data_IF_788890430129
#
_entry.id   IF_788890430129
#
_cell.length_a   1.000
_cell.length_b   1.000
_cell.length_c   1.000
_cell.angle_alpha   90.00
_cell.angle_beta   90.00
_cell.angle_gamma   90.00
#
_symmetry.space_group_name_H-M   'P 1'
#
loop_
_entity.id
_entity.type
_entity.pdbx_description
1 polymer ?
#
# COMPACT_ATOMS: atom_id res chain seq x y z
N UNK A 1 1.24 20.68 18.33
CA UNK A 1 0.51 19.49 18.58
C UNK A 1 -1.20 19.54 18.39
N UNK A 2 -1.53 19.46 17.18
CA UNK A 2 -2.89 19.39 16.85
C UNK A 2 -3.44 18.09 17.41
N UNK A 3 -4.18 18.08 18.66
CA UNK A 3 -4.97 17.50 19.09
C UNK A 3 -6.51 17.34 18.19
N UNK A 4 -6.47 15.96 18.10
CA UNK A 4 -7.94 15.08 17.29
C UNK A 4 -8.71 14.80 18.42
N UNK A 5 -9.93 14.75 18.31
CA UNK A 5 -10.72 14.27 19.44
C UNK A 5 -10.86 12.86 18.86
N UNK A 6 -11.58 11.66 19.70
CA UNK A 6 -11.29 10.47 18.94
C UNK A 6 -13.07 10.15 17.98
N UNK A 7 -13.43 10.88 18.08
CA UNK A 7 -14.97 11.66 16.94
C UNK A 7 -13.96 11.49 15.16
N UNK A 8 -12.93 13.01 15.91
CA UNK A 8 -12.64 13.56 14.82
C UNK A 8 -11.62 12.15 14.02
N UNK A 9 -11.29 11.60 14.66
CA UNK A 9 -9.75 10.78 14.14
C UNK A 9 -10.99 9.57 13.37
N UNK A 10 -11.89 8.75 14.38
CA UNK A 10 -12.57 8.22 13.40
C UNK A 10 -13.56 8.38 12.28
N UNK A 11 -13.65 9.73 12.15
CA UNK A 11 -14.10 10.04 10.81
C UNK A 11 -13.26 10.54 9.79
N UNK A 12 -11.76 10.70 10.27
CA UNK A 12 -10.97 10.51 8.94
C UNK A 12 -10.52 9.37 8.62
N UNK A 13 -10.66 8.30 9.44
CA UNK A 13 -10.24 7.16 9.24
C UNK A 13 -11.60 6.34 8.44
N UNK A 14 -12.48 6.55 8.80
CA UNK A 14 -13.59 6.11 7.91
C UNK A 14 -13.61 6.93 6.54
N UNK A 15 -13.51 8.23 5.93
CA UNK A 15 -13.27 9.00 4.92
C UNK A 15 -12.14 8.18 4.19
N UNK A 16 -10.98 7.95 4.84
CA UNK A 16 -9.77 7.19 4.25
C UNK A 16 -10.05 5.73 3.90
N UNK A 17 -10.92 5.14 4.61
CA UNK A 17 -11.59 3.83 3.62
C UNK A 17 -12.77 3.84 2.80
N UNK A 18 -13.30 4.69 2.58
CA UNK A 18 -14.21 4.51 1.45
C UNK A 18 -13.59 5.45 0.42
N UNK A 19 -12.13 5.79 0.46
CA UNK A 19 -11.30 6.18 -0.49
C UNK A 19 -10.12 4.80 -0.99
N UNK A 20 -10.67 3.89 0.27
CA UNK A 20 -8.92 2.80 -0.54
C UNK A 20 -9.71 2.28 -2.14
N UNK A 21 -9.14 1.54 -2.68
CA UNK A 21 -9.43 0.98 -3.65
C UNK A 21 -10.26 -0.02 -3.93
N UNK A 22 -11.56 -0.69 -4.44
CA UNK A 22 -12.20 -1.66 -3.73
C UNK A 22 -11.75 -2.96 -4.06
N UNK A 23 -10.92 -2.96 -4.85
CA UNK A 23 -10.16 -4.07 -4.82
C UNK A 23 -8.64 -4.08 -5.66
N UNK A 24 -7.50 -4.64 -4.81
CA UNK A 24 -6.43 -4.77 -5.21
C UNK A 24 -6.06 -6.29 -6.17
N UNK A 25 -5.40 -6.38 -7.34
CA UNK A 25 -5.57 -8.17 -7.83
C UNK A 25 -3.75 -8.39 -7.46
N UNK A 26 -3.52 -9.34 -7.05
CA UNK A 26 -2.08 -10.00 -6.52
C UNK A 26 -1.93 -10.65 -7.70
N UNK A 27 -1.09 -11.24 -8.95
CA UNK A 27 -0.76 -12.68 -9.49
C UNK A 27 0.54 -13.55 -9.09
N UNK A 28 0.06 -14.54 -8.12
CA UNK A 28 0.37 -15.31 -7.52
C UNK A 28 2.10 -16.20 -7.79
N UNK A 29 1.68 -16.59 -9.13
CA UNK A 29 2.77 -17.17 -10.13
C UNK A 29 3.62 -16.27 -10.41
N UNK A 30 3.53 -14.94 -10.55
CA UNK A 30 4.45 -13.94 -11.35
C UNK A 30 5.25 -13.67 -10.19
N UNK A 31 4.38 -13.66 -8.69
CA UNK A 31 4.96 -12.87 -7.93
C UNK A 31 6.37 -14.49 -7.03
N UNK A 32 6.14 -15.58 -7.17
CA UNK A 32 6.52 -16.07 -6.66
C UNK A 32 7.61 -16.47 -7.38
N UNK A 33 7.63 -16.52 -8.63
CA UNK A 33 8.59 -16.72 -9.52
C UNK A 33 9.44 -15.87 -9.67
N UNK A 34 10.05 -14.78 -8.94
CA UNK A 34 10.65 -13.47 -8.52
C UNK A 34 10.83 -13.57 -7.27
N UNK A 35 10.45 -14.85 -6.35
CA UNK A 35 10.91 -14.93 -5.05
C UNK A 35 11.58 -16.48 -4.83
N UNK A 36 12.56 -16.25 -4.23
CA UNK A 36 13.66 -17.52 -3.80
C UNK A 36 13.00 -18.16 -2.98
N UNK A 37 12.05 -17.88 -1.86
CA UNK A 37 11.83 -18.05 -0.69
C UNK A 37 10.84 -17.45 -0.04
N UNK A 38 9.77 -18.14 1.08
CA UNK A 38 8.77 -17.26 1.16
C UNK A 38 9.03 -15.85 2.20
N UNK A 39 10.28 -15.74 2.53
CA UNK A 39 10.14 -14.37 3.04
C UNK A 39 10.29 -13.46 2.30
N UNK A 40 10.88 -13.64 0.76
CA UNK A 40 11.55 -13.11 0.05
C UNK A 40 9.93 -12.56 -0.89
N UNK A 41 8.79 -13.84 -0.95
CA UNK A 41 7.79 -13.49 -1.50
C UNK A 41 6.52 -12.90 -0.53
N UNK A 42 6.94 -12.58 1.15
CA UNK A 42 6.55 -11.75 1.38
C UNK A 42 6.67 -10.50 1.40
N UNK A 43 8.10 -10.10 1.24
CA UNK A 43 8.62 -8.78 1.21
C UNK A 43 7.64 -8.35 -0.35
N UNK A 44 7.93 -9.56 -1.36
CA UNK A 44 7.49 -8.74 -2.51
C UNK A 44 6.07 -8.63 -2.60
N UNK A 45 5.38 -9.03 -2.45
CA UNK A 45 3.93 -8.70 -1.65
C UNK A 45 3.41 -8.00 -1.13
N UNK A 46 4.34 -7.34 -0.08
CA UNK A 46 3.89 -5.99 0.54
C UNK A 46 4.65 -4.66 -0.15
N UNK A 47 5.58 -5.27 -1.32
CA UNK A 47 6.29 -3.75 -2.32
C UNK A 47 5.17 -3.55 -3.33
N UNK A 48 4.84 -4.93 -3.64
CA UNK A 48 3.82 -4.65 -5.42
C UNK A 48 2.53 -3.93 -4.16
N UNK A 49 1.87 -4.64 -3.47
CA UNK A 49 1.12 -3.65 -2.32
C UNK A 49 0.95 -2.55 -2.43
N UNK A 50 2.12 -2.22 -1.70
CA UNK A 50 1.92 -1.00 -1.52
C UNK A 50 2.61 0.24 -2.97
N UNK A 51 2.85 -0.53 -3.89
CA UNK A 51 3.03 0.22 -5.51
C UNK A 51 1.73 0.16 -5.88
N UNK A 52 0.73 -0.56 -5.90
CA UNK A 52 -0.62 -0.29 -6.37
C UNK A 52 -1.07 0.38 -5.76
N UNK A 53 -1.65 0.66 -3.69
CA UNK A 53 -2.28 1.71 -3.14
C UNK A 53 -1.37 2.50 -3.61
N UNK A 54 0.31 3.05 -3.86
CA UNK A 54 0.44 4.41 -4.11
C UNK A 54 -0.21 5.16 -5.39
N UNK A 55 0.19 4.25 -6.76
CA UNK A 55 -0.36 4.56 -7.60
C UNK A 55 -1.88 5.08 -7.66
N UNK A 56 -2.75 4.54 -6.90
CA UNK A 56 -4.06 4.96 -6.78
C UNK A 56 -4.36 6.05 -6.29
N UNK A 57 -3.56 6.61 -5.34
CA UNK A 57 -3.46 8.20 -4.55
C UNK A 57 -2.57 9.01 -5.59
N UNK A 58 -2.14 8.82 -6.66
CA UNK A 58 -0.97 9.44 -7.59
C UNK A 58 0.05 9.70 -7.50
N UNK A 59 0.47 8.60 -6.18
CA UNK A 59 2.03 8.35 -6.03
C UNK A 59 2.41 7.98 -7.60
N UNK A 60 4.00 8.45 -7.81
CA UNK A 60 4.92 7.82 -9.02
C UNK A 60 5.67 6.97 -8.21
N UNK A 61 6.41 6.73 -9.99
CA UNK A 61 7.77 5.82 -9.07
C UNK A 61 9.01 6.84 -8.39
N UNK A 62 9.44 7.57 -8.53
CA UNK A 62 9.94 8.67 -7.74
C UNK A 62 9.71 8.69 -6.34
N UNK A 63 8.34 9.58 -6.38
CA UNK A 63 8.06 8.77 -4.80
C UNK A 63 8.22 8.12 -4.39
N UNK A 64 7.41 6.80 -4.34
CA UNK A 64 7.48 5.75 -4.37
C UNK A 64 9.09 5.41 -3.31
N UNK A 65 10.00 5.42 -4.11
CA UNK A 65 11.69 5.43 -3.70
C UNK A 65 11.79 6.26 -3.25
N UNK A 66 11.53 7.69 -2.85
CA UNK A 66 12.04 8.23 -1.61
C UNK A 66 11.09 8.14 -0.42
N UNK A 67 10.18 7.67 -0.63
CA UNK A 67 9.57 6.86 0.73
C UNK A 67 9.77 5.48 0.77
N UNK A 68 11.19 4.71 0.44
CA UNK A 68 11.84 3.70 0.43
C UNK A 68 10.63 2.18 0.61
N UNK A 69 9.98 2.75 -0.60
CA UNK A 69 9.12 1.51 -1.38
C UNK A 69 9.67 1.02 -1.98
N UNK A 70 10.62 1.33 -3.34
CA UNK A 70 10.80 1.05 -4.32
C UNK A 70 12.33 0.50 -4.84
#
# INVERSE_FOLDING_TARGET
>A
MVAISDDDFERLIGEVFDELPDRITLYRNNLAEHSDDLDALRARVRITLVHEIGHYFGLDDPRLRELGWA
#
